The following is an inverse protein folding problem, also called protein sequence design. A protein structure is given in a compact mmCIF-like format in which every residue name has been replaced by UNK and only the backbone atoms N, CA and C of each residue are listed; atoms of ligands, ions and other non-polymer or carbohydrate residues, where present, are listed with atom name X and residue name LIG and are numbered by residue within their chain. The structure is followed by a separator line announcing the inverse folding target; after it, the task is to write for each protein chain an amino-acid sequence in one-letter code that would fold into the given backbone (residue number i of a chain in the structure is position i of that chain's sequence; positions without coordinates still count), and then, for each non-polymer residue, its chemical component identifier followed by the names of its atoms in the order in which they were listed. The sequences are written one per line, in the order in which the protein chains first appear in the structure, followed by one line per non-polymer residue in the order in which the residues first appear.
data_IF_449176134174
#
_entry.id   IF_449176134174
#
_cell.length_a   1.000
_cell.length_b   1.000
_cell.length_c   1.000
_cell.angle_alpha   90.00
_cell.angle_beta   90.00
_cell.angle_gamma   90.00
#
_symmetry.space_group_name_H-M   'P 1'
#
loop_
_entity.id
_entity.type
_entity.pdbx_description
1 polymer ?
#
# COMPACT_ATOMS: atom_id res chain seq x y z
N UNK A 1 -15.07 10.00 11.09
CA UNK A 1 -13.68 10.70 11.04
C UNK A 1 -13.40 10.07 9.60
N UNK A 2 -13.70 11.37 8.86
CA UNK A 2 -13.08 10.92 7.51
C UNK A 2 -11.65 10.81 7.18
N UNK A 3 -11.39 10.37 6.08
CA UNK A 3 -9.62 9.84 5.45
C UNK A 3 -8.41 10.90 5.95
N UNK A 4 -9.17 12.21 5.43
CA UNK A 4 -8.36 13.31 5.53
C UNK A 4 -8.02 13.68 7.18
N UNK A 5 -9.15 13.75 7.86
CA UNK A 5 -9.19 13.87 9.29
C UNK A 5 -7.95 12.37 9.96
N UNK A 6 -8.22 11.19 9.23
CA UNK A 6 -7.31 10.44 9.91
C UNK A 6 -5.89 10.31 9.36
N UNK A 7 -5.23 10.72 7.89
CA UNK A 7 -4.26 10.70 7.98
C UNK A 7 -3.53 12.06 8.19
N UNK A 8 -4.10 13.58 8.39
CA UNK A 8 -3.25 14.27 9.24
C UNK A 8 -3.36 13.94 10.61
N UNK A 9 -3.46 12.93 11.33
CA UNK A 9 -4.06 12.29 12.72
C UNK A 9 -2.74 12.07 13.75
N UNK A 10 -2.57 12.39 14.36
CA UNK A 10 -1.48 11.89 15.56
C UNK A 10 -1.59 10.33 15.83
N UNK A 11 -2.31 9.65 15.31
CA UNK A 11 -2.53 8.24 15.52
C UNK A 11 -1.94 7.52 13.81
N UNK A 12 -2.13 8.38 12.68
CA UNK A 12 -1.86 8.08 11.49
C UNK A 12 0.09 8.26 11.71
N UNK A 13 0.43 9.16 12.31
CA UNK A 13 1.77 9.58 12.16
C UNK A 13 2.54 8.71 13.16
N UNK A 14 1.81 7.96 14.09
CA UNK A 14 2.84 6.76 15.06
C UNK A 14 2.94 5.65 13.90
N UNK A 15 1.66 5.24 13.60
CA UNK A 15 1.46 4.40 12.65
C UNK A 15 2.87 4.36 11.52
N UNK A 16 2.73 5.22 10.64
CA UNK A 16 3.74 5.25 9.45
C UNK A 16 4.98 5.43 10.35
N UNK A 17 5.86 5.87 10.99
CA UNK A 17 6.91 5.81 11.96
C UNK A 17 7.12 4.41 12.28
N UNK A 18 6.49 3.61 12.87
CA UNK A 18 6.17 2.05 13.51
C UNK A 18 6.62 1.36 11.80
N UNK A 19 5.74 1.48 10.86
CA UNK A 19 5.68 0.84 9.76
C UNK A 19 7.26 0.95 8.67
N UNK A 20 7.80 2.59 8.88
CA UNK A 20 9.53 3.00 8.33
C UNK A 20 10.27 1.95 9.39
N UNK A 21 10.01 1.72 10.41
CA UNK A 21 11.04 1.67 11.85
C UNK A 21 11.14 -0.25 11.18
N UNK A 22 9.78 -0.71 10.87
CA UNK A 22 10.06 -2.36 10.51
C UNK A 22 10.28 -2.45 8.97
N UNK A 23 9.98 -1.41 8.20
CA UNK A 23 10.87 -1.88 6.89
C UNK A 23 12.48 -1.50 6.78
N UNK A 24 13.14 -1.36 8.36
CA UNK A 24 14.12 -0.87 7.97
C UNK A 24 14.49 0.67 7.38
N UNK A 25 13.91 1.80 7.64
CA UNK A 25 13.85 2.97 6.55
C UNK A 25 14.63 2.43 5.43
N UNK A 26 13.86 1.44 4.54
CA UNK A 26 13.88 1.12 3.02
C UNK A 26 12.62 0.85 2.45
N UNK A 27 12.84 1.08 1.25
CA UNK A 27 11.73 0.62 0.42
C UNK A 27 11.75 -0.52 -0.14
N UNK A 28 10.38 -1.25 0.36
CA UNK A 28 10.16 -2.77 0.47
C UNK A 28 10.46 -3.30 -0.89
N UNK A 29 9.88 -2.83 -2.12
CA UNK A 29 10.22 -2.74 -3.53
C UNK A 29 12.06 -2.89 -3.73
N UNK A 30 12.47 -1.75 -3.57
CA UNK A 30 14.49 -1.36 -4.32
C UNK A 30 14.94 -1.42 -3.40
N UNK A 31 14.97 -1.22 -2.34
CA UNK A 31 15.56 -1.11 -1.15
C UNK A 31 16.26 0.45 -0.68
N UNK A 32 15.95 1.21 -1.96
CA UNK A 32 15.84 3.09 -1.59
C UNK A 32 15.73 3.41 -0.46
N UNK A 33 16.54 4.50 0.29
CA UNK A 33 16.06 4.78 1.68
C UNK A 33 15.68 6.35 2.33
N UNK A 34 15.47 6.86 0.90
CA UNK A 34 15.18 8.30 1.33
C UNK A 34 13.50 8.25 0.56
N UNK A 35 13.34 9.90 1.36
CA UNK A 35 11.81 9.90 0.69
C UNK A 35 10.39 8.59 0.72
N UNK A 36 10.55 8.12 1.49
CA UNK A 36 9.74 6.77 2.20
C UNK A 36 8.51 7.25 2.47
N UNK A 37 7.51 6.75 1.44
CA UNK A 37 5.84 7.21 1.82
C UNK A 37 5.31 5.33 2.50
N UNK A 38 3.97 5.79 3.32
CA UNK A 38 3.89 4.51 3.45
C UNK A 38 2.08 4.03 3.04
N UNK A 39 2.22 3.07 1.95
CA UNK A 39 1.20 2.75 1.35
C UNK A 39 0.21 2.08 2.01
N UNK A 40 -0.85 2.22 1.55
CA UNK A 40 -2.50 1.33 2.06
C UNK A 40 -2.78 0.30 0.89
N UNK A 41 -2.32 -0.88 1.36
CA UNK A 41 -2.72 -2.16 0.26
C UNK A 41 -4.45 -2.36 0.17
N UNK A 42 -4.91 -1.82 1.69
CA UNK A 42 -6.48 -1.93 2.02
C UNK A 42 -6.94 -1.06 2.66
N UNK A 43 -8.16 -0.34 2.76
CA UNK A 43 -8.62 0.91 3.66
C UNK A 43 -9.95 0.17 4.40
N UNK A 44 -9.95 -1.52 4.47
CA UNK A 44 -11.03 -2.03 5.48
C UNK A 44 -10.50 -1.86 6.82
N UNK A 45 -9.26 -1.61 7.38
CA UNK A 45 -8.71 -1.69 8.76
C UNK A 45 -8.59 0.10 9.00
N UNK A 46 -8.98 0.73 8.34
CA UNK A 46 -8.74 2.42 8.47
C UNK A 46 -8.94 2.67 9.71
N UNK A 47 -7.61 3.19 10.22
CA UNK A 47 -7.48 3.56 11.97
C UNK A 47 -7.18 2.46 12.48
N UNK A 48 -7.33 1.36 12.36
CA UNK A 48 -6.73 0.23 12.59
C UNK A 48 -6.06 -1.23 12.16
N UNK A 49 -5.14 -0.43 11.43
CA UNK A 49 -4.49 -0.98 9.85
C UNK A 49 -3.25 -1.98 10.81
N UNK A 50 -3.10 -3.10 10.16
CA UNK A 50 -1.87 -3.96 11.24
C UNK A 50 -0.82 -3.79 9.61
N UNK A 51 0.18 -4.49 10.66
CA UNK A 51 1.61 -4.10 9.18
C UNK A 51 1.47 -4.88 7.85
N UNK A 52 0.36 -5.79 7.72
CA UNK A 52 0.19 -6.20 6.46
C UNK A 52 -0.41 -5.37 5.68
N UNK A 53 -1.35 -4.50 6.06
CA UNK A 53 -2.22 -3.71 5.11
C UNK A 53 -1.37 -2.41 4.70
N UNK A 54 -0.15 -2.31 5.28
CA UNK A 54 0.68 -1.29 5.14
C UNK A 54 2.03 -1.35 4.39
N UNK A 55 2.30 -0.80 3.24
CA UNK A 55 3.82 -1.00 2.23
C UNK A 55 4.81 0.34 2.43
N UNK A 56 5.92 0.12 3.01
CA UNK A 56 6.94 1.35 3.05
C UNK A 56 7.55 1.46 1.38
N UNK A 57 7.12 2.45 0.66
CA UNK A 57 7.69 2.45 -0.71
C UNK A 57 8.68 4.06 -1.28
N UNK A 58 9.53 3.87 -1.82
CA UNK A 58 9.90 5.15 -2.27
C UNK A 58 8.56 5.87 -2.95
N UNK A 59 9.21 7.17 -3.29
CA UNK A 59 7.79 7.90 -4.22
C UNK A 59 7.62 7.49 -5.06
N UNK A 60 8.80 6.94 -5.72
CA UNK A 60 8.92 6.14 -7.49
C UNK A 60 7.76 4.97 -7.21
N UNK A 61 8.43 3.86 -6.22
CA UNK A 61 7.70 2.63 -6.52
C UNK A 61 6.27 2.96 -5.80
N UNK A 62 6.20 3.69 -5.24
CA UNK A 62 4.89 4.55 -4.62
C UNK A 62 3.57 5.20 -6.04
N UNK A 63 4.16 5.68 -6.70
CA UNK A 63 3.93 6.36 -7.81
C UNK A 63 3.50 5.23 -8.97
N UNK A 64 4.39 4.37 -9.12
CA UNK A 64 3.99 3.20 -10.00
C UNK A 64 3.07 2.09 -9.61
N UNK A 65 3.20 1.79 -7.98
CA UNK A 65 2.37 0.93 -7.88
C UNK A 65 0.20 1.58 -7.70
N UNK A 66 0.17 3.01 -7.87
CA UNK A 66 -1.08 3.52 -7.98
C UNK A 66 -1.25 3.83 -9.41
N UNK A 67 -0.54 3.77 -10.66
CA UNK A 67 -0.42 3.77 -11.54
C UNK A 67 -1.06 2.79 -12.13
N UNK A 68 -0.65 1.61 -11.34
CA UNK A 68 -0.66 0.19 -11.98
C UNK A 68 -2.49 -0.50 -11.11
N UNK A 69 -2.86 0.44 -9.87
CA UNK A 69 -3.90 -0.06 -9.75
C UNK A 69 -4.93 0.65 -10.13
N UNK A 70 -4.87 1.81 -11.06
CA UNK A 70 -5.77 2.62 -11.20
C UNK A 70 -5.94 2.18 -12.97
N UNK A 71 -4.82 1.52 -13.37
CA UNK A 71 -5.00 1.19 -15.22
C UNK A 71 -4.31 -0.36 -15.56
N UNK A 72 -4.13 -1.01 -14.62
CA UNK A 72 -3.71 -2.83 -14.99
C UNK A 72 -4.50 -3.71 -14.21
N UNK A 73 -5.03 -3.19 -12.89
CA UNK A 73 -6.49 -4.26 -12.17
C UNK A 73 -7.12 -3.56 -13.28
N UNK A 74 -8.09 -4.91 -13.73
CA UNK A 74 -9.34 -4.16 -14.45
C UNK A 74 -10.36 -3.81 -14.09
N UNK A 75 -10.58 -2.57 -14.09
CA UNK A 75 -11.67 -1.60 -13.36
C UNK A 75 -12.25 -1.77 -14.71
N UNK A 76 -13.35 -3.31 -15.28
CA UNK A 76 -13.66 -3.26 -15.84
C UNK A 76 -15.31 -3.16 -15.27
N UNK A 77 -16.13 -2.66 -15.92
CA UNK A 77 -17.48 -2.70 -15.77
C UNK A 77 -18.01 -4.06 -15.90
N UNK A 78 -18.65 -4.22 -14.34
CA UNK A 78 -19.81 -5.67 -15.10
C UNK A 78 -18.66 -6.92 -14.97
N UNK A 79 -18.60 -7.74 -13.64
CA UNK A 79 -18.18 -8.88 -13.26
C UNK A 79 -16.83 -9.06 -13.17
N UNK A 80 -16.56 -8.75 -12.35
CA UNK A 80 -14.88 -9.23 -11.66
C UNK A 80 -15.70 -9.42 -9.93
N UNK A 81 -15.62 -10.55 -9.38
CA UNK A 81 -15.26 -11.08 -8.24
C UNK A 81 -14.60 -10.66 -7.17
N UNK A 82 -14.88 -10.26 -6.17
CA UNK A 82 -13.89 -9.89 -5.21
C UNK A 82 -12.74 -10.67 -5.05
N UNK A 83 -12.70 -11.85 -4.78
CA UNK A 83 -12.22 -13.08 -4.98
C UNK A 83 -11.08 -13.09 -6.16
N UNK A 84 -12.00 -12.47 -7.64
CA UNK A 84 -10.62 -12.53 -8.59
C UNK A 84 -10.07 -11.20 -8.73
N UNK A 85 -10.43 -10.25 -7.86
CA UNK A 85 -9.40 -9.09 -7.80
C UNK A 85 -8.35 -9.37 -6.56
N UNK A 86 -8.64 -10.01 -5.54
CA UNK A 86 -7.68 -10.30 -4.81
C UNK A 86 -6.18 -11.00 -5.04
N UNK A 87 -7.31 -12.15 -5.75
CA UNK A 87 -6.56 -12.70 -6.62
C UNK A 87 -5.22 -12.20 -7.16
N UNK A 88 -5.77 -11.88 -8.48
CA UNK A 88 -4.88 -11.00 -9.94
C UNK A 88 -3.88 -9.89 -9.07
N UNK A 89 -4.62 -8.95 -7.96
CA UNK A 89 -3.82 -8.11 -7.14
C UNK A 89 -2.95 -8.66 -6.69
N UNK A 90 -3.00 -9.95 -5.83
CA UNK A 90 -1.72 -10.76 -5.00
C UNK A 90 -0.83 -11.48 -6.19
N UNK A 91 -1.50 -11.75 -7.02
CA UNK A 91 -0.51 -12.52 -8.21
C UNK A 91 0.45 -11.29 -8.83
N UNK A 92 0.10 -9.44 -8.86
CA UNK A 92 0.47 -8.27 -9.45
C UNK A 92 1.80 -8.01 -8.22
N UNK A 93 1.47 -8.20 -6.96
CA UNK A 93 2.01 -7.96 -5.61
C UNK A 93 3.44 -8.53 -5.82
N UNK A 94 3.37 -10.05 -6.04
CA UNK A 94 4.32 -10.91 -6.46
C UNK A 94 5.15 -10.42 -7.76
N UNK A 95 4.32 -10.11 -8.91
CA UNK A 95 5.49 -9.79 -10.26
C UNK A 95 6.12 -8.91 -9.92
N UNK A 96 5.41 -7.64 -8.60
CA UNK A 96 6.22 -6.61 -8.77
C UNK A 96 7.60 -6.72 -7.99
N UNK A 97 7.94 -7.82 -7.24
CA UNK A 97 8.65 -8.56 -6.44
C UNK A 97 8.11 -7.93 -4.64
N UNK A 98 7.30 -8.12 -4.47
CA UNK A 98 6.51 -7.87 -3.53
C UNK A 98 6.56 -8.98 -2.49
N UNK A 99 6.59 -9.76 -1.20
CA UNK A 99 6.48 -9.99 -0.93
C UNK A 99 5.64 -9.75 0.57
N UNK A 100 4.60 -10.13 0.49
CA UNK A 100 3.31 -9.96 1.54
C UNK A 100 3.15 -11.69 2.21
#
# INVERSE_FOLDING_TARGET
MNYQEYINSEAWAKRRIVAKIAAGYKCQKCGFEYELDVHHLTYENLGHEKAEDLLVLCRRCHRDIHYFEQHTIPVIDDVVTELEYEQKKKQFMVVLGYHV
#
